data_IF_265626829135
#
_entry.id   IF_265626829135
#
_cell.length_a   1.000
_cell.length_b   1.000
_cell.length_c   1.000
_cell.angle_alpha   90.00
_cell.angle_beta   90.00
_cell.angle_gamma   90.00
#
_symmetry.space_group_name_H-M   'P 1'
#
loop_
_entity.id
_entity.type
_entity.pdbx_description
1 polymer ?
#
# COMPACT_ATOMS: atom_id res chain seq x y z
N UNK A 1 9.90 -11.64 -24.13
CA UNK A 1 8.43 -11.83 -24.08
C UNK A 1 8.50 -10.14 -23.51
N UNK A 2 8.42 -9.18 -23.81
CA UNK A 2 7.95 -7.66 -23.19
C UNK A 2 7.06 -7.44 -22.99
N UNK A 3 6.69 -6.90 -21.99
CA UNK A 3 5.14 -6.63 -21.17
C UNK A 3 4.95 -5.40 -21.68
N UNK A 4 4.04 -5.05 -22.81
CA UNK A 4 3.75 -3.70 -22.92
C UNK A 4 2.48 -3.16 -21.43
N UNK A 5 3.12 -2.09 -20.91
CA UNK A 5 2.68 -1.21 -19.93
C UNK A 5 1.42 -1.26 -20.14
N UNK A 6 0.44 -2.37 -19.29
CA UNK A 6 -1.07 -2.43 -19.07
C UNK A 6 -1.89 -1.03 -19.30
N UNK A 7 -2.65 -0.69 -19.90
CA UNK A 7 -3.61 0.48 -19.80
C UNK A 7 -4.01 1.00 -18.51
N UNK A 8 -3.56 1.77 -17.45
CA UNK A 8 -4.06 2.34 -16.52
C UNK A 8 -5.73 2.59 -16.81
N UNK A 9 -7.01 1.88 -16.05
CA UNK A 9 -8.43 2.71 -16.50
C UNK A 9 -8.21 4.10 -15.66
N UNK A 10 -8.26 5.34 -16.95
CA UNK A 10 -8.62 6.56 -16.68
C UNK A 10 -8.95 7.00 -14.89
N UNK A 11 -10.11 6.28 -14.93
CA UNK A 11 -10.72 6.56 -13.46
C UNK A 11 -10.13 6.57 -12.27
N UNK A 12 -9.03 5.94 -12.29
CA UNK A 12 -8.05 5.59 -11.19
C UNK A 12 -6.91 6.73 -11.09
N UNK A 13 -6.46 7.28 -12.29
CA UNK A 13 -5.58 8.14 -12.15
C UNK A 13 -6.20 9.77 -11.69
N UNK A 14 -7.44 10.00 -12.14
CA UNK A 14 -7.99 10.79 -11.24
C UNK A 14 -8.47 10.90 -9.79
N UNK A 15 -8.49 9.56 -9.60
CA UNK A 15 -7.84 9.23 -7.65
C UNK A 15 -7.07 9.73 -7.16
N UNK A 16 -6.02 8.82 -8.10
CA UNK A 16 -4.74 9.20 -7.39
C UNK A 16 -4.21 10.64 -7.49
N UNK A 17 -4.79 11.58 -8.49
CA UNK A 17 -4.53 13.20 -8.44
C UNK A 17 -5.54 13.73 -7.41
N UNK A 18 -6.66 13.64 -7.30
CA UNK A 18 -7.15 14.01 -5.92
C UNK A 18 -6.41 13.35 -4.35
N UNK A 19 -5.65 12.33 -4.49
CA UNK A 19 -4.90 11.84 -3.06
C UNK A 19 -4.17 12.24 -2.80
N UNK A 20 -3.10 12.60 -4.46
CA UNK A 20 -2.13 13.36 -4.35
C UNK A 20 -2.59 15.19 -3.85
N UNK A 21 -3.16 15.73 -4.18
CA UNK A 21 -3.71 16.79 -3.30
C UNK A 21 -4.36 16.84 -2.53
N UNK A 22 -4.92 15.66 -1.79
CA UNK A 22 -4.87 15.95 -0.24
C UNK A 22 -3.74 15.69 0.74
N UNK A 23 -3.23 14.84 0.26
CA UNK A 23 -1.41 14.31 0.68
C UNK A 23 -0.94 16.09 0.60
N UNK A 24 -0.88 16.75 -0.08
CA UNK A 24 0.24 18.12 -0.14
C UNK A 24 -0.40 19.15 0.51
N UNK A 25 -1.98 19.19 0.53
CA UNK A 25 -2.59 20.25 1.79
C UNK A 25 -2.62 19.34 3.06
N UNK A 26 -2.46 18.73 3.27
CA UNK A 26 -1.99 17.88 5.00
C UNK A 26 -0.43 18.36 5.46
N UNK A 27 0.08 18.76 4.29
CA UNK A 27 1.29 18.80 4.31
C UNK A 27 1.82 20.32 4.14
N UNK A 28 0.89 21.35 4.06
CA UNK A 28 0.89 23.10 3.55
C UNK A 28 1.83 23.38 1.96
N UNK A 29 1.45 22.45 1.44
CA UNK A 29 1.81 22.19 0.34
C UNK A 29 2.91 22.35 0.21
N UNK A 30 3.93 21.76 0.96
CA UNK A 30 5.50 20.90 1.03
C UNK A 30 5.84 20.17 0.64
N UNK A 31 6.04 20.05 -0.87
CA UNK A 31 6.39 18.41 -2.10
C UNK A 31 7.19 17.54 -1.06
N UNK A 32 8.23 18.30 -0.23
CA UNK A 32 9.49 17.75 -0.03
C UNK A 32 8.90 17.14 1.21
N UNK A 33 8.19 17.47 2.23
CA UNK A 33 7.72 17.06 3.22
C UNK A 33 6.73 15.98 3.13
N UNK A 34 5.75 16.35 2.19
CA UNK A 34 4.95 14.87 1.78
C UNK A 34 5.78 13.94 1.06
N UNK A 35 6.50 13.98 0.20
CA UNK A 35 7.58 13.04 -0.07
C UNK A 35 8.04 11.85 1.14
N UNK A 36 8.49 12.73 2.08
CA UNK A 36 8.62 12.53 3.38
C UNK A 36 7.91 12.07 3.82
N UNK A 37 6.86 12.31 4.21
CA UNK A 37 5.66 11.49 5.14
C UNK A 37 5.33 9.81 4.24
N UNK A 38 4.94 9.97 3.28
CA UNK A 38 5.21 8.93 2.30
C UNK A 38 5.96 7.98 2.46
N UNK A 39 7.03 7.93 2.07
CA UNK A 39 8.24 7.16 2.45
C UNK A 39 7.74 6.61 3.88
N UNK A 40 7.88 7.28 5.08
CA UNK A 40 7.30 7.15 6.34
C UNK A 40 6.00 6.04 6.43
N UNK A 41 5.46 6.57 5.75
CA UNK A 41 3.86 5.92 5.93
C UNK A 41 3.67 4.53 5.36
N UNK A 42 4.92 4.38 4.18
CA UNK A 42 5.20 3.01 3.53
C UNK A 42 5.91 2.15 4.17
N UNK A 43 7.26 2.66 4.89
CA UNK A 43 8.34 1.89 5.99
C UNK A 43 7.16 0.96 6.96
N UNK A 44 5.78 2.45 7.13
CA UNK A 44 4.78 1.44 8.03
C UNK A 44 4.35 0.35 7.69
N UNK A 45 3.53 0.74 6.45
CA UNK A 45 2.88 -0.48 6.26
C UNK A 45 3.32 -1.59 5.95
N UNK A 46 4.56 -1.36 4.88
CA UNK A 46 5.75 -2.73 5.01
C UNK A 46 5.92 -3.51 6.39
N UNK A 47 6.43 -2.93 7.46
CA UNK A 47 6.19 -3.17 8.63
C UNK A 47 4.63 -3.87 8.94
N UNK A 48 3.98 -3.52 8.87
CA UNK A 48 2.75 -4.02 9.62
C UNK A 48 2.47 -5.42 8.55
N UNK A 49 2.56 -5.35 7.43
CA UNK A 49 2.51 -6.44 6.60
C UNK A 49 3.65 -7.86 7.14
N UNK A 50 4.65 -7.50 7.34
CA UNK A 50 5.77 -8.54 8.02
C UNK A 50 5.25 -9.35 9.17
N UNK A 51 4.74 -8.39 10.37
CA UNK A 51 4.12 -8.99 11.45
C UNK A 51 3.13 -9.28 10.99
N UNK A 52 1.92 -9.27 9.62
CA UNK A 52 0.90 -9.91 9.81
C UNK A 52 1.45 -11.37 9.39
N UNK A 53 1.85 -11.21 8.15
CA UNK A 53 2.68 -12.71 7.53
C UNK A 53 3.49 -13.22 8.50
N UNK A 54 3.88 -12.62 9.75
CA UNK A 54 4.43 -13.65 10.94
C UNK A 54 3.78 -14.36 11.56
N UNK A 55 2.37 -13.53 11.99
CA UNK A 55 1.15 -14.21 12.76
C UNK A 55 0.46 -15.32 11.56
N UNK A 56 0.35 -14.94 10.84
CA UNK A 56 -0.29 -16.20 9.60
C UNK A 56 0.48 -17.45 9.50
N UNK A 57 1.80 -17.35 9.06
CA UNK A 57 2.84 -18.79 9.38
C UNK A 57 3.20 -18.98 10.27
N UNK A 58 2.51 -18.45 11.90
CA UNK A 58 2.29 -18.71 13.30
C UNK A 58 1.02 -19.58 13.58
N UNK A 59 0.38 -19.39 12.41
CA UNK A 59 -1.40 -19.77 12.89
C UNK A 59 -1.36 -21.08 11.81
N UNK A 60 -0.20 -21.51 10.62
CA UNK A 60 -0.34 -22.12 9.86
C UNK A 60 0.69 -23.00 10.46
N UNK A 61 1.87 -23.03 10.91
CA UNK A 61 2.74 -24.19 11.43
C UNK A 61 1.93 -24.81 12.96
N UNK A 62 0.95 -24.25 13.55
CA UNK A 62 0.38 -24.71 14.29
C UNK A 62 -0.76 -25.35 13.70
N UNK A 63 -1.36 -25.60 12.55
CA UNK A 63 -2.30 -26.41 12.22
C UNK A 63 -3.35 -25.46 12.31
N UNK A 64 -4.13 -24.10 13.09
CA UNK A 64 -5.08 -23.43 13.27
C UNK A 64 -5.48 -22.49 11.85
N UNK A 65 -5.09 -22.75 10.80
CA UNK A 65 -5.27 -21.90 9.56
C UNK A 65 -6.38 -22.70 8.95
N UNK A 66 -7.49 -22.62 8.79
CA UNK A 66 -8.59 -23.54 8.03
C UNK A 66 -8.82 -22.31 6.76
N UNK A 67 -8.31 -23.02 5.75
CA UNK A 67 -8.27 -22.17 4.39
C UNK A 67 -9.90 -22.62 4.21
N UNK A 68 -10.83 -20.89 3.90
CA UNK A 68 -11.82 -20.73 3.32
C UNK A 68 -12.17 -21.18 1.76
N UNK A 69 -13.03 -22.67 2.61
CA UNK A 69 -13.52 -23.64 1.35
C UNK A 69 -14.64 -22.73 0.98
N UNK A 70 -15.20 -21.91 -0.14
CA UNK A 70 -16.51 -21.14 -0.40
C UNK A 70 -17.13 -21.78 -0.62
#
# INVERSE_FOLDING_TARGET
MSQSPTPIPQGDEDSLEESVDQALAACGGDVRATIKALIVANQYLESEVAELMKSVSHAYARGRFHPYNG
#
